data_IF_479095528308
#
_entry.id   IF_479095528308
#
_cell.length_a   1.000
_cell.length_b   1.000
_cell.length_c   1.000
_cell.angle_alpha   90.00
_cell.angle_beta   90.00
_cell.angle_gamma   90.00
#
_symmetry.space_group_name_H-M   'P 1'
#
loop_
_entity.id
_entity.type
_entity.pdbx_description
1 polymer ?
#
# COMPACT_ATOMS: atom_id res chain seq x y z
N UNK A 1 -14.57 4.19 -8.56
CA UNK A 1 -15.64 3.71 -8.12
C UNK A 1 -16.05 3.88 -7.13
N UNK A 2 -17.57 3.87 -6.71
CA UNK A 2 -18.06 4.74 -5.48
C UNK A 2 -18.02 3.34 -4.38
N UNK A 3 -17.09 4.27 -3.20
CA UNK A 3 -16.63 3.44 -1.96
C UNK A 3 -17.95 2.54 -1.40
N UNK A 4 -17.47 1.59 -0.44
CA UNK A 4 -18.47 0.54 -0.09
C UNK A 4 -19.36 1.72 1.14
N UNK A 5 -20.88 0.93 0.87
CA UNK A 5 -21.46 1.78 1.76
C UNK A 5 -21.94 1.98 3.23
N UNK A 6 -20.60 1.20 3.75
CA UNK A 6 -19.99 1.17 5.63
C UNK A 6 -19.41 1.59 5.98
N UNK A 7 -18.83 2.97 5.46
CA UNK A 7 -18.20 3.72 6.53
C UNK A 7 -18.95 4.52 7.22
N UNK A 8 -19.18 4.30 8.53
CA UNK A 8 -20.32 4.96 9.16
C UNK A 8 -19.49 6.01 9.65
N UNK A 9 -20.01 7.58 9.25
CA UNK A 9 -19.47 8.88 9.94
C UNK A 9 -19.69 8.77 11.15
N UNK A 10 -19.54 8.72 11.93
CA UNK A 10 -19.54 8.95 13.35
C UNK A 10 -19.69 10.60 14.07
N UNK A 11 -20.49 10.97 14.31
CA UNK A 11 -20.69 12.24 15.05
C UNK A 11 -19.83 12.89 16.03
N UNK A 12 -19.49 14.11 15.79
CA UNK A 12 -18.49 14.98 16.70
C UNK A 12 -18.85 15.03 18.46
N UNK A 13 -17.87 15.07 19.24
CA UNK A 13 -17.93 15.82 20.43
C UNK A 13 -16.51 16.09 20.62
N UNK A 14 -16.53 17.72 20.98
CA UNK A 14 -15.45 18.34 20.93
C UNK A 14 -15.34 18.47 22.65
N UNK A 15 -14.22 18.32 22.98
CA UNK A 15 -13.93 18.68 24.24
C UNK A 15 -12.92 19.54 24.18
N UNK A 16 -12.58 20.39 25.25
CA UNK A 16 -12.09 21.89 25.33
C UNK A 16 -10.94 21.51 25.49
N UNK A 17 -10.12 22.41 24.73
CA UNK A 17 -8.60 22.62 25.57
C UNK A 17 -8.55 23.15 26.75
N UNK A 18 -7.44 22.53 27.72
CA UNK A 18 -6.49 23.15 28.33
C UNK A 18 -5.07 23.72 28.22
N UNK A 19 -5.21 24.99 28.35
CA UNK A 19 -3.88 26.28 28.24
C UNK A 19 -2.57 25.47 28.97
N UNK A 20 -1.52 25.00 28.02
CA UNK A 20 -0.32 25.29 28.65
C UNK A 20 0.82 25.64 28.45
N UNK A 21 1.26 26.97 28.50
CA UNK A 21 2.44 27.63 28.29
C UNK A 21 3.43 26.61 29.34
N UNK A 22 4.35 25.91 28.53
CA UNK A 22 5.51 25.63 29.25
C UNK A 22 6.62 25.77 28.14
N UNK A 23 7.65 26.49 28.56
CA UNK A 23 8.62 26.96 28.20
C UNK A 23 9.61 26.22 28.51
N UNK A 24 10.45 25.67 27.19
CA UNK A 24 11.46 24.70 27.21
C UNK A 24 12.90 25.06 26.80
N UNK A 25 14.32 25.11 27.10
CA UNK A 25 14.92 25.89 26.96
C UNK A 25 15.51 25.48 25.33
N UNK A 26 15.93 26.95 24.27
CA UNK A 26 16.19 27.10 23.37
C UNK A 26 17.61 26.16 22.94
N UNK A 27 17.58 24.39 22.44
CA UNK A 27 18.78 24.10 21.68
C UNK A 27 18.12 24.65 19.93
N UNK A 28 18.76 25.65 18.84
CA UNK A 28 18.60 25.80 17.98
C UNK A 28 18.74 24.49 17.28
N UNK A 29 17.95 23.39 17.13
CA UNK A 29 18.12 22.35 15.89
C UNK A 29 18.92 23.05 15.10
N UNK A 30 20.14 22.62 14.15
CA UNK A 30 20.39 22.74 13.00
C UNK A 30 19.59 22.45 12.06
N UNK A 31 19.09 23.29 11.27
CA UNK A 31 18.26 23.15 10.05
C UNK A 31 19.13 22.35 9.25
N UNK A 32 18.68 21.08 8.96
CA UNK A 32 19.29 19.65 7.70
C UNK A 32 18.78 20.52 6.32
N UNK A 33 19.92 20.65 5.72
CA UNK A 33 19.76 21.10 4.06
C UNK A 33 18.61 20.51 3.78
N UNK A 34 17.77 21.06 3.20
CA UNK A 34 16.66 20.18 2.28
C UNK A 34 17.26 18.54 1.73
N UNK A 35 16.73 17.35 1.83
CA UNK A 35 17.47 16.58 1.68
C UNK A 35 17.14 16.82 -0.10
N UNK A 36 17.96 16.26 -1.24
CA UNK A 36 17.74 16.00 -2.66
C UNK A 36 16.40 15.39 -2.67
N UNK A 37 15.85 15.93 -4.05
CA UNK A 37 14.30 14.93 -4.67
C UNK A 37 15.28 14.34 -5.36
N UNK A 38 14.19 12.93 -5.95
CA UNK A 38 14.65 12.41 -7.46
C UNK A 38 14.70 13.37 -9.01
N UNK A 39 13.93 14.44 -8.33
CA UNK A 39 13.50 15.51 -9.31
C UNK A 39 14.01 16.61 -9.37
N UNK A 40 14.95 16.73 -8.76
CA UNK A 40 16.62 18.20 -8.61
C UNK A 40 17.16 18.44 -10.14
N UNK A 41 16.82 19.43 -10.74
CA UNK A 41 17.58 20.00 -11.87
C UNK A 41 16.13 19.72 -12.58
N UNK A 42 15.21 18.91 -12.83
CA UNK A 42 14.21 18.75 -13.40
C UNK A 42 13.51 20.16 -13.30
N UNK A 43 13.30 20.67 -14.77
CA UNK A 43 11.95 22.19 -14.83
C UNK A 43 10.58 21.34 -14.18
N UNK A 44 10.18 22.42 -13.02
CA UNK A 44 8.85 21.99 -12.67
C UNK A 44 7.75 22.03 -13.54
N UNK A 45 7.91 22.22 -14.80
CA UNK A 45 6.89 22.35 -15.93
C UNK A 45 6.76 20.85 -17.15
N UNK A 46 7.74 20.11 -16.25
CA UNK A 46 8.13 18.97 -16.86
C UNK A 46 7.39 17.66 -16.04
N UNK A 47 7.18 18.06 -14.48
CA UNK A 47 6.71 17.43 -13.27
C UNK A 47 5.08 17.17 -13.90
N UNK A 48 4.96 15.81 -13.02
CA UNK A 48 3.42 15.83 -13.32
C UNK A 48 2.90 16.21 -11.93
N UNK A 49 1.52 16.26 -11.90
CA UNK A 49 1.17 17.16 -10.54
C UNK A 49 1.43 16.42 -9.12
N UNK A 50 1.30 15.05 -9.10
CA UNK A 50 1.71 14.37 -8.03
C UNK A 50 3.23 14.53 -7.83
N UNK A 51 4.39 14.71 -8.92
CA UNK A 51 5.32 15.00 -8.39
C UNK A 51 6.09 16.40 -8.05
N UNK A 52 5.38 17.09 -8.42
CA UNK A 52 5.76 18.72 -8.01
C UNK A 52 4.66 18.76 -6.93
N UNK A 53 3.41 17.95 -6.50
CA UNK A 53 2.77 18.63 -4.66
C UNK A 53 4.24 17.49 -3.85
N UNK A 54 4.98 16.55 -4.42
CA UNK A 54 5.64 15.80 -3.46
C UNK A 54 6.84 16.85 -3.26
N UNK A 55 7.29 17.40 -4.24
CA UNK A 55 9.34 18.00 -4.37
C UNK A 55 8.48 19.35 -4.33
N UNK A 56 7.36 20.11 -4.13
CA UNK A 56 7.05 21.03 -3.09
C UNK A 56 7.00 20.66 -1.40
N UNK A 57 6.14 19.82 -1.38
CA UNK A 57 6.15 18.97 0.16
C UNK A 57 7.27 18.49 0.93
N UNK A 58 8.67 18.44 0.17
CA UNK A 58 9.67 17.40 0.57
C UNK A 58 10.70 18.06 1.40
N UNK A 59 10.02 19.85 1.64
CA UNK A 59 10.70 20.71 2.25
C UNK A 59 9.87 20.63 3.88
N UNK A 60 8.89 20.12 3.67
CA UNK A 60 7.83 20.42 5.14
C UNK A 60 8.08 18.87 5.39
N UNK A 61 7.75 17.37 4.88
CA UNK A 61 8.31 16.76 5.24
C UNK A 61 8.10 16.14 6.16
N UNK A 62 10.26 16.74 6.33
CA UNK A 62 10.85 16.61 7.27
C UNK A 62 10.51 17.40 8.36
N UNK A 63 9.82 18.59 8.21
CA UNK A 63 9.47 19.82 9.52
C UNK A 63 8.12 19.56 9.42
N UNK A 64 7.81 18.40 10.39
CA UNK A 64 6.78 17.95 11.01
C UNK A 64 5.69 19.01 11.62
N UNK A 65 5.90 20.48 11.62
CA UNK A 65 4.62 21.20 11.84
C UNK A 65 4.05 21.71 11.35
N UNK A 66 4.13 22.41 9.91
CA UNK A 66 3.43 23.25 8.86
C UNK A 66 3.47 22.08 7.32
N UNK A 67 2.12 21.71 7.36
CA UNK A 67 1.52 21.15 6.58
C UNK A 67 0.77 22.91 5.36
N UNK A 68 1.48 22.75 4.60
CA UNK A 68 1.13 24.25 3.86
C UNK A 68 -0.15 23.74 2.50
N UNK A 69 -1.20 24.27 2.91
CA UNK A 69 -2.25 24.46 1.91
C UNK A 69 -1.75 25.01 0.24
N UNK A 70 -0.67 25.63 0.32
CA UNK A 70 -0.71 26.02 -0.62
C UNK A 70 -0.15 25.10 -2.01
N UNK A 71 -1.13 25.22 -3.41
CA UNK A 71 -1.27 24.46 -4.30
C UNK A 71 -1.82 23.53 -4.26
N UNK A 72 -2.67 23.23 -3.26
CA UNK A 72 -3.57 21.90 -3.13
C UNK A 72 -4.66 22.17 -4.40
N UNK A 73 -5.36 23.38 -4.62
CA UNK A 73 -6.19 23.32 -5.62
C UNK A 73 -5.30 23.33 -7.18
N UNK A 74 -3.92 23.95 -6.96
CA UNK A 74 -2.87 23.20 -8.26
C UNK A 74 -2.68 21.44 -8.82
N UNK A 75 -2.53 21.23 -7.74
CA UNK A 75 -2.68 19.63 -7.40
C UNK A 75 -3.60 18.98 -8.07
N UNK A 76 -5.16 19.46 -7.76
CA UNK A 76 -6.44 18.89 -7.96
C UNK A 76 -6.55 19.55 -9.62
N UNK A 77 -6.34 20.56 -9.84
CA UNK A 77 -6.26 20.69 -11.01
C UNK A 77 -6.01 20.70 -12.05
N UNK A 78 -4.77 19.66 -11.83
CA UNK A 78 -3.62 18.79 -12.85
C UNK A 78 -4.50 17.81 -13.39
N UNK A 79 -5.87 17.00 -12.64
CA UNK A 79 -6.22 15.82 -12.91
C UNK A 79 -7.56 16.45 -13.59
N UNK A 80 -8.46 16.88 -14.92
CA UNK A 80 -9.22 17.19 -15.05
C UNK A 80 -9.81 15.83 -15.41
N UNK A 81 -11.55 16.35 -15.02
CA UNK A 81 -12.37 15.49 -15.51
C UNK A 81 -12.67 15.62 -16.38
N UNK A 82 -13.12 14.37 -17.50
CA UNK A 82 -13.62 14.35 -18.64
C UNK A 82 -14.82 13.43 -18.65
N UNK A 83 -14.93 13.16 -17.66
CA UNK A 83 -16.87 12.26 -17.27
C UNK A 83 -17.16 12.59 -16.35
N UNK A 84 -18.65 12.39 -15.38
CA UNK A 84 -19.30 12.79 -14.53
C UNK A 84 -19.16 11.89 -13.87
N UNK A 85 -18.54 11.61 -12.54
CA UNK A 85 -18.49 10.83 -11.73
C UNK A 85 -19.88 10.35 -10.90
N UNK A 86 -20.45 11.06 -11.12
CA UNK A 86 -22.26 10.57 -10.66
C UNK A 86 -22.91 9.30 -11.60
N UNK A 87 -22.16 9.71 -12.97
CA UNK A 87 -23.59 8.99 -13.95
C UNK A 87 -22.83 8.51 -15.09
N UNK A 88 -21.34 8.81 -15.09
CA UNK A 88 -20.12 8.39 -16.44
C UNK A 88 -20.73 9.31 -17.95
N UNK A 89 -21.22 10.02 -17.88
CA UNK A 89 -21.68 11.13 -18.91
C UNK A 89 -20.70 11.76 -19.35
N UNK A 90 -20.09 11.98 -20.65
CA UNK A 90 -18.92 12.85 -21.06
C UNK A 90 -19.60 14.45 -21.28
N UNK A 91 -20.69 14.57 -21.26
CA UNK A 91 -21.35 15.32 -21.33
C UNK A 91 -21.16 16.40 -20.08
N UNK A 92 -19.92 17.38 -19.68
CA UNK A 92 -20.03 17.91 -18.59
C UNK A 92 -19.34 18.90 -19.45
N UNK A 93 -19.66 20.42 -18.17
CA UNK A 93 -19.43 21.60 -19.03
C UNK A 93 -18.34 22.60 -17.50
N UNK A 94 -17.20 22.83 -17.95
CA UNK A 94 -16.69 23.68 -16.75
C UNK A 94 -17.47 24.98 -16.01
N UNK A 95 -17.52 25.41 -15.13
CA UNK A 95 -17.96 26.34 -14.04
C UNK A 95 -17.95 27.27 -13.69
N UNK A 96 -16.18 27.46 -13.88
CA UNK A 96 -15.42 28.41 -12.93
C UNK A 96 -14.64 27.59 -11.90
N UNK A 97 -14.11 28.60 -11.14
CA UNK A 97 -13.24 27.85 -9.81
C UNK A 97 -14.17 28.23 -8.72
N UNK A 98 -14.03 27.66 -7.36
CA UNK A 98 -14.50 28.03 -6.24
C UNK A 98 -13.36 28.97 -5.68
N UNK A 99 -13.92 29.60 -4.71
CA UNK A 99 -12.79 30.69 -3.46
C UNK A 99 -12.03 30.17 -3.78
N UNK A 100 -11.47 28.37 -3.21
CA UNK A 100 -10.40 27.86 -3.27
C UNK A 100 -8.95 27.29 -4.44
N UNK A 101 -9.91 27.94 -5.28
CA UNK A 101 -8.91 28.05 -6.75
C UNK A 101 -9.38 26.76 -7.44
N UNK A 102 -10.37 25.85 -6.46
CA UNK A 102 -10.45 24.18 -7.38
C UNK A 102 -11.34 24.62 -8.80
N UNK A 103 -11.47 23.82 -10.08
CA UNK A 103 -12.01 23.88 -10.86
C UNK A 103 -13.74 23.22 -10.05
N UNK A 104 -14.35 23.55 -10.95
CA UNK A 104 -16.45 23.21 -10.86
C UNK A 104 -16.40 22.73 -12.06
N UNK A 105 -17.13 21.79 -12.21
CA UNK A 105 -17.94 21.33 -13.27
C UNK A 105 -19.50 21.12 -12.93
N UNK A 106 -20.23 21.13 -14.04
CA UNK A 106 -21.47 20.90 -14.07
C UNK A 106 -21.79 19.65 -15.16
N UNK A 107 -22.71 18.25 -14.77
CA UNK A 107 -23.14 16.99 -15.83
C UNK A 107 -24.48 17.77 -16.22
N UNK A 108 -24.42 17.97 -17.57
CA UNK A 108 -25.60 18.00 -18.44
C UNK A 108 -26.59 17.11 -18.64
N UNK A 109 -25.97 15.76 -18.60
CA UNK A 109 -27.24 14.67 -18.31
C UNK A 109 -27.86 14.27 -16.87
N UNK A 110 -26.73 14.09 -15.76
CA UNK A 110 -27.56 14.41 -14.78
C UNK A 110 -27.86 15.72 -13.77
N UNK A 111 -27.36 16.60 -14.31
CA UNK A 111 -27.47 18.05 -13.42
C UNK A 111 -26.55 18.55 -12.30
N UNK A 112 -25.95 17.17 -11.88
CA UNK A 112 -24.56 17.07 -10.57
C UNK A 112 -23.60 18.38 -10.88
N UNK A 113 -23.15 18.81 -9.68
CA UNK A 113 -22.10 19.78 -9.76
C UNK A 113 -20.96 18.56 -8.94
N UNK A 114 -19.80 18.86 -9.81
CA UNK A 114 -18.63 18.02 -8.96
C UNK A 114 -17.39 18.98 -9.17
N UNK A 115 -16.27 18.40 -8.69
CA UNK A 115 -15.09 19.38 -8.50
C UNK A 115 -13.90 17.62 -8.86
N UNK A 116 -12.41 18.05 -9.16
CA UNK A 116 -11.70 17.38 -9.91
C UNK A 116 -11.61 16.04 -8.27
N UNK A 117 -11.75 16.18 -7.39
CA UNK A 117 -11.83 15.66 -6.21
C UNK A 117 -12.73 14.57 -5.73
N UNK A 118 -14.36 15.02 -6.56
CA UNK A 118 -15.39 14.25 -5.98
C UNK A 118 -14.89 12.84 -6.42
N UNK A 119 -15.66 11.53 -5.46
CA UNK A 119 -15.25 10.51 -6.01
C UNK A 119 -14.07 9.60 -5.65
N UNK A 120 -12.88 10.36 -5.43
CA UNK A 120 -11.89 9.86 -5.19
C UNK A 120 -11.53 10.24 -3.29
N UNK A 121 -10.35 9.66 -2.83
CA UNK A 121 -9.89 10.01 -1.35
C UNK A 121 -9.74 11.64 -1.22
N UNK A 122 -9.96 12.18 -2.17
CA UNK A 122 -9.55 13.42 -1.63
C UNK A 122 -10.76 14.30 -0.94
N UNK A 123 -12.15 13.54 -1.38
CA UNK A 123 -13.26 14.14 -1.73
C UNK A 123 -13.85 14.26 -0.08
N UNK A 124 -14.24 15.06 0.60
CA UNK A 124 -14.18 16.20 2.10
C UNK A 124 -12.91 15.67 2.77
N UNK A 125 -11.82 16.03 2.14
CA UNK A 125 -9.93 15.96 2.95
C UNK A 125 -10.00 17.22 3.52
N UNK A 126 -9.69 17.30 4.91
CA UNK A 126 -9.95 18.67 5.46
C UNK A 126 -8.41 18.75 6.10
N UNK A 127 -7.45 17.93 5.73
CA UNK A 127 -5.79 18.21 5.35
C UNK A 127 -5.12 18.12 3.98
N UNK A 128 -4.37 19.23 3.79
CA UNK A 128 -3.38 18.99 2.39
C UNK A 128 -2.68 18.03 1.70
N UNK A 129 -2.51 18.47 0.70
CA UNK A 129 -2.03 17.24 -0.08
C UNK A 129 -0.48 16.72 0.42
N UNK A 130 0.31 17.68 0.99
CA UNK A 130 1.45 17.89 1.83
C UNK A 130 1.40 16.50 3.21
N UNK A 131 -0.12 16.89 3.17
CA UNK A 131 0.28 15.78 4.85
C UNK A 131 -0.06 14.11 4.34
N UNK A 132 -1.24 14.06 3.19
CA UNK A 132 -1.17 12.51 2.59
C UNK A 132 0.05 12.13 2.13
N UNK A 133 1.10 13.09 1.24
CA UNK A 133 2.43 12.55 0.76
C UNK A 133 2.99 11.83 2.05
N UNK A 134 3.09 12.61 3.17
CA UNK A 134 3.78 12.38 4.49
C UNK A 134 3.14 11.36 4.86
N UNK A 135 2.07 11.18 4.97
CA UNK A 135 1.19 9.82 5.27
C UNK A 135 2.15 8.70 4.64
N UNK A 136 1.92 8.86 3.45
CA UNK A 136 2.15 7.53 2.25
C UNK A 136 3.71 7.51 2.61
N UNK A 137 4.60 8.25 2.55
CA UNK A 137 5.93 8.10 2.96
C UNK A 137 6.49 7.05 4.53
N UNK A 138 5.38 7.70 5.40
CA UNK A 138 5.40 6.89 6.92
C UNK A 138 5.01 5.57 6.41
N UNK A 139 4.18 5.25 5.61
CA UNK A 139 3.47 4.16 5.36
C UNK A 139 4.37 2.92 4.45
N UNK A 140 5.07 3.22 3.02
CA UNK A 140 6.31 2.63 2.88
C UNK A 140 7.55 2.43 3.12
N UNK A 141 7.74 3.25 4.66
CA UNK A 141 8.70 2.84 5.12
C UNK A 141 8.58 2.48 6.62
N UNK A 142 7.76 1.58 6.24
CA UNK A 142 7.32 0.15 7.39
C UNK A 142 7.03 1.23 8.93
N UNK A 143 6.21 2.27 9.26
CA UNK A 143 6.01 2.51 10.26
C UNK A 143 4.48 2.31 10.75
N UNK A 144 4.79 1.60 11.68
CA UNK A 144 2.90 1.44 12.02
C UNK A 144 2.03 2.37 12.28
N UNK A 145 0.86 2.31 12.62
CA UNK A 145 -0.18 2.94 12.50
C UNK A 145 -0.55 4.01 13.50
N UNK A 146 0.52 3.20 14.98
CA UNK A 146 0.11 4.25 15.70
C UNK A 146 1.33 4.95 15.54
N UNK A 147 2.49 4.82 15.28
CA UNK A 147 3.84 5.88 15.36
C UNK A 147 3.07 6.90 14.32
N UNK A 148 2.45 6.72 13.64
CA UNK A 148 2.12 7.70 12.54
C UNK A 148 0.93 8.69 13.19
N UNK A 149 -0.01 7.83 14.08
CA UNK A 149 -0.95 9.24 14.36
C UNK A 149 -0.23 9.90 15.71
N UNK A 150 0.85 9.12 16.63
CA UNK A 150 1.65 9.71 17.78
C UNK A 150 2.43 10.98 16.94
N UNK A 151 3.02 10.87 15.89
CA UNK A 151 4.37 11.52 15.28
C UNK A 151 3.32 12.86 14.52
N UNK A 152 2.58 12.56 13.70
CA UNK A 152 1.60 14.07 13.17
C UNK A 152 0.67 14.21 14.30
N UNK A 153 0.59 13.35 15.87
CA UNK A 153 -0.55 13.81 16.47
C UNK A 153 -2.14 14.22 15.73
N UNK A 154 -2.11 13.16 15.38
CA UNK A 154 -3.54 13.10 14.79
C UNK A 154 -4.49 12.24 15.69
N UNK A 155 -5.81 12.36 15.38
CA UNK A 155 -6.79 11.61 16.50
C UNK A 155 -6.74 10.08 15.69
N UNK A 156 -6.62 9.01 17.14
CA UNK A 156 -6.30 7.93 16.87
C UNK A 156 -7.89 7.24 15.72
N UNK A 157 -8.34 8.01 15.15
CA UNK A 157 -9.01 7.68 14.05
C UNK A 157 -8.76 7.86 13.13
N UNK A 158 -8.12 8.78 12.73
CA UNK A 158 -7.24 9.49 11.47
C UNK A 158 -6.48 8.41 10.91
N UNK A 159 -5.58 7.87 11.26
CA UNK A 159 -4.47 7.01 10.58
C UNK A 159 -5.07 5.69 9.55
N UNK A 160 -5.76 5.02 10.72
CA UNK A 160 -6.83 3.67 10.11
C UNK A 160 -7.87 4.10 9.33
N UNK A 161 -8.24 5.36 9.00
CA UNK A 161 -9.25 5.70 8.07
C UNK A 161 -8.49 6.08 6.76
N UNK A 162 -7.52 6.78 7.05
CA UNK A 162 -6.37 6.96 5.58
C UNK A 162 -5.87 5.70 4.82
N UNK A 163 -5.54 4.76 6.03
CA UNK A 163 -4.95 3.64 5.57
C UNK A 163 -6.10 2.96 4.83
N UNK A 164 -7.39 2.78 5.32
CA UNK A 164 -8.55 2.43 4.43
C UNK A 164 -8.50 2.87 2.96
N UNK A 165 -8.89 4.62 3.03
CA UNK A 165 -8.20 5.21 1.78
C UNK A 165 -7.34 4.72 1.17
N UNK A 166 -5.81 4.30 1.70
CA UNK A 166 -4.96 4.25 0.85
C UNK A 166 -4.91 2.49 -0.04
N UNK A 167 -5.97 1.88 0.89
CA UNK A 167 -5.86 0.39 0.29
C UNK A 167 -7.06 0.21 -0.66
N UNK A 168 -8.09 1.35 -0.57
CA UNK A 168 -8.74 1.90 -2.07
C UNK A 168 -8.64 2.16 -2.96
N UNK A 169 -7.31 3.15 -3.19
CA UNK A 169 -6.28 3.10 -3.98
C UNK A 169 -5.18 2.04 -4.59
N UNK A 170 -4.55 1.32 -3.47
CA UNK A 170 -3.99 0.37 -4.19
C UNK A 170 -4.59 -0.78 -4.79
N UNK A 171 -5.70 -1.26 -4.37
CA UNK A 171 -6.74 -2.15 -4.68
C UNK A 171 -6.60 -2.66 -6.09
N UNK A 172 -6.14 -3.73 -6.34
CA UNK A 172 -5.99 -4.96 -7.60
C UNK A 172 -4.10 -4.13 -8.05
N UNK A 173 -3.28 -2.67 -8.02
CA UNK A 173 -2.27 -2.64 -8.03
C UNK A 173 -1.28 -3.98 -8.21
N UNK A 174 -1.72 -5.33 -7.93
CA UNK A 174 -0.65 -6.52 -8.26
C UNK A 174 -1.31 -7.22 -9.22
N UNK A 175 -2.51 -6.70 -9.68
CA UNK A 175 -3.25 -7.37 -11.10
C UNK A 175 -2.09 -7.73 -12.00
N UNK A 176 -2.02 -6.94 -12.74
CA UNK A 176 -1.00 -6.78 -13.94
C UNK A 176 0.65 -7.35 -13.60
N UNK A 177 1.05 -7.93 -12.64
CA UNK A 177 2.25 -8.56 -12.32
C UNK A 177 2.47 -9.72 -13.26
N UNK A 178 3.65 -9.59 -14.10
CA UNK A 178 3.83 -11.33 -14.57
C UNK A 178 5.27 -11.75 -13.84
N UNK A 179 5.85 -12.32 -13.11
CA UNK A 179 7.20 -12.60 -13.03
C UNK A 179 7.45 -13.10 -14.00
N UNK A 180 9.07 -13.29 -14.45
CA UNK A 180 9.33 -14.34 -15.69
C UNK A 180 11.30 -14.46 -15.27
N UNK A 181 11.78 -15.00 -16.30
CA UNK A 181 12.88 -15.78 -16.09
C UNK A 181 13.10 -16.77 -14.88
N UNK A 182 13.94 -16.77 -14.59
CA UNK A 182 14.15 -17.36 -13.08
C UNK A 182 13.28 -16.69 -11.83
N UNK A 183 12.36 -17.52 -11.52
CA UNK A 183 11.06 -17.39 -10.23
C UNK A 183 11.48 -18.27 -9.28
N UNK A 184 10.94 -17.58 -8.15
CA UNK A 184 11.20 -18.31 -6.55
C UNK A 184 9.38 -17.80 -5.88
N UNK A 185 8.79 -18.86 -6.11
CA UNK A 185 7.44 -18.95 -5.13
C UNK A 185 7.67 -19.65 -3.47
N UNK A 186 6.89 -19.33 -2.65
CA UNK A 186 7.17 -19.88 -1.42
C UNK A 186 5.65 -19.48 -0.54
N UNK A 187 5.30 -20.00 0.07
CA UNK A 187 4.21 -19.46 1.02
C UNK A 187 4.49 -19.47 2.67
N UNK A 188 4.04 -18.22 2.98
CA UNK A 188 3.97 -17.88 4.40
C UNK A 188 2.70 -17.98 5.16
N UNK A 189 2.45 -17.87 6.45
CA UNK A 189 1.63 -18.56 7.27
C UNK A 189 1.95 -17.13 8.32
N UNK A 190 0.22 -16.30 8.27
CA UNK A 190 -0.05 -15.71 9.63
C UNK A 190 -1.05 -15.66 10.40
N UNK A 191 -0.98 -15.20 11.96
CA UNK A 191 -2.50 -15.77 12.90
C UNK A 191 -3.40 -14.87 12.40
N UNK A 192 -4.34 -15.88 12.65
CA UNK A 192 -5.51 -15.03 12.73
C UNK A 192 -5.64 -14.30 14.33
N UNK A 193 -6.38 -13.45 14.69
CA UNK A 193 -6.48 -12.73 16.26
C UNK A 193 -7.42 -13.78 16.56
N UNK A 194 -7.28 -13.68 18.01
CA UNK A 194 -7.51 -14.57 18.98
C UNK A 194 -9.14 -14.90 18.80
N UNK A 195 -9.70 -13.75 18.66
CA UNK A 195 -11.43 -13.57 18.66
C UNK A 195 -11.84 -14.30 17.38
N UNK A 196 -10.89 -14.67 15.58
CA UNK A 196 -11.32 -15.26 14.52
C UNK A 196 -11.10 -16.52 14.75
N UNK A 197 -10.00 -17.11 15.79
CA UNK A 197 -9.64 -18.00 15.92
C UNK A 197 -10.74 -19.10 15.91
N UNK A 198 -10.68 -20.30 15.20
CA UNK A 198 -11.27 -21.51 16.05
C UNK A 198 -10.32 -22.62 16.85
N UNK A 199 -11.48 -22.96 17.87
CA UNK A 199 -10.76 -23.60 18.95
C UNK A 199 -11.20 -24.84 18.68
N UNK A 200 -10.72 -25.98 18.97
CA UNK A 200 -10.91 -27.25 19.05
C UNK A 200 -12.23 -27.70 19.93
N UNK A 201 -12.66 -28.78 19.77
CA UNK A 201 -13.56 -29.62 21.34
C UNK A 201 -13.11 -28.93 22.85
N UNK A 202 -11.89 -29.51 23.14
CA UNK A 202 -11.28 -29.10 24.09
C UNK A 202 -10.68 -27.78 24.12
N UNK A 203 -11.06 -26.88 23.68
CA UNK A 203 -11.17 -25.21 23.95
C UNK A 203 -9.53 -24.77 23.22
N UNK A 204 -8.64 -25.52 23.16
CA UNK A 204 -7.49 -25.22 22.47
C UNK A 204 -6.83 -24.74 21.24
N UNK A 205 -6.41 -24.22 20.79
CA UNK A 205 -6.01 -24.02 19.48
C UNK A 205 -5.35 -24.95 18.65
N UNK A 206 -5.71 -25.27 17.42
CA UNK A 206 -4.64 -26.29 16.76
C UNK A 206 -3.55 -25.76 16.74
N UNK A 207 -2.41 -27.03 17.15
CA UNK A 207 -1.28 -26.46 16.64
C UNK A 207 -0.57 -26.98 15.14
N UNK A 208 0.79 -25.92 14.83
CA UNK A 208 0.90 -25.97 13.10
C UNK A 208 0.11 -25.33 12.33
N UNK A 209 0.25 -25.50 10.91
CA UNK A 209 -0.55 -24.96 9.87
C UNK A 209 -2.08 -25.73 9.67
N UNK A 210 -2.82 -24.81 10.24
CA UNK A 210 -4.19 -24.71 10.60
C UNK A 210 -5.02 -23.61 9.66
N UNK A 211 -6.60 -23.72 9.54
CA UNK A 211 -7.17 -22.80 9.01
C UNK A 211 -7.49 -21.44 10.14
N UNK A 212 -6.87 -21.71 11.01
CA UNK A 212 -6.34 -20.21 11.85
C UNK A 212 -5.41 -19.70 11.58
N UNK A 213 -5.06 -19.69 9.78
CA UNK A 213 -3.64 -19.45 9.93
C UNK A 213 -4.24 -18.62 8.71
N UNK A 214 -3.85 -17.37 7.90
CA UNK A 214 -3.88 -16.27 6.35
C UNK A 214 -2.72 -17.50 6.02
N UNK A 215 -3.21 -17.86 4.67
CA UNK A 215 -2.03 -17.99 3.69
C UNK A 215 -1.75 -17.13 2.89
N UNK A 216 -0.26 -16.82 2.59
CA UNK A 216 0.24 -15.70 1.72
C UNK A 216 0.96 -15.96 0.93
N UNK A 217 1.05 -16.63 -0.30
CA UNK A 217 1.84 -16.65 -1.28
C UNK A 217 2.50 -15.81 -1.51
N UNK A 218 4.35 -15.80 -1.65
CA UNK A 218 5.16 -14.52 -2.05
C UNK A 218 5.68 -15.14 -3.39
N UNK A 219 5.95 -14.29 -4.13
CA UNK A 219 6.81 -14.84 -5.57
C UNK A 219 7.58 -13.53 -5.80
N UNK A 220 9.14 -13.89 -6.05
CA UNK A 220 10.03 -12.86 -6.70
C UNK A 220 10.81 -13.30 -8.10
N UNK A 221 11.11 -12.46 -8.96
CA UNK A 221 11.83 -13.24 -10.23
C UNK A 221 13.53 -12.25 -9.90
N UNK A 222 13.83 -12.90 -10.66
CA UNK A 222 15.72 -12.48 -10.78
C UNK A 222 15.82 -11.34 -10.83
N UNK A 223 14.86 -10.40 -12.00
CA UNK A 223 14.93 -8.60 -12.06
C UNK A 223 14.79 -7.90 -10.39
N UNK A 224 14.14 -8.78 -9.33
CA UNK A 224 13.57 -8.69 -8.15
C UNK A 224 12.63 -7.63 -7.81
N UNK A 225 11.53 -8.35 -9.09
CA UNK A 225 10.27 -8.11 -8.75
C UNK A 225 9.83 -8.77 -7.84
N UNK A 226 8.77 -8.52 -6.78
CA UNK A 226 8.08 -9.08 -6.08
C UNK A 226 6.30 -9.55 -6.09
N UNK A 227 5.97 -10.39 -5.31
CA UNK A 227 4.19 -9.66 -5.56
C UNK A 227 4.01 -10.70 -3.78
N UNK A 228 2.53 -10.14 -3.58
CA UNK A 228 2.25 -10.67 -2.47
C UNK A 228 0.79 -10.87 -2.28
N UNK A 229 0.44 -12.11 -2.36
CA UNK A 229 -1.12 -12.18 -2.09
C UNK A 229 -1.68 -13.26 -1.22
N UNK A 230 -2.65 -12.52 -0.63
CA UNK A 230 -3.42 -13.70 0.27
C UNK A 230 -4.58 -14.91 -0.62
N UNK A 231 -3.69 -16.16 -0.71
CA UNK A 231 -4.21 -17.03 -1.02
C UNK A 231 -5.81 -17.59 -0.50
N UNK A 232 -5.67 -17.57 0.54
CA UNK A 232 -6.76 -18.41 1.54
C UNK A 232 -6.65 -18.62 3.06
N UNK A 233 -6.77 -19.62 3.91
CA UNK A 233 -7.03 -20.00 5.17
C UNK A 233 -6.32 -21.31 4.80
N UNK A 234 -5.75 -21.80 6.21
CA UNK A 234 -4.71 -22.73 6.26
C UNK A 234 -3.69 -23.05 5.52
N UNK A 235 -3.50 -24.65 5.08
CA UNK A 235 -2.20 -24.66 4.02
C UNK A 235 -2.68 -24.69 2.76
N UNK A 236 -1.40 -23.79 2.39
CA UNK A 236 -1.72 -23.83 0.86
C UNK A 236 -1.82 -25.28 -0.20
N UNK A 237 -2.57 -25.84 -0.95
CA UNK A 237 -2.82 -26.18 -1.71
C UNK A 237 -2.64 -25.90 -3.36
N UNK A 238 -2.87 -26.95 -4.29
CA UNK A 238 -2.49 -26.74 -5.40
C UNK A 238 -3.82 -25.87 -6.16
N UNK A 239 -4.81 -25.39 -5.52
CA UNK A 239 -5.95 -24.69 -6.29
C UNK A 239 -5.67 -23.09 -5.73
N UNK A 240 -5.39 -23.14 -4.70
CA UNK A 240 -4.27 -21.93 -4.04
C UNK A 240 -3.80 -21.56 -4.91
N UNK A 241 -2.73 -22.07 -5.11
CA UNK A 241 -1.44 -21.56 -5.64
C UNK A 241 -1.51 -21.34 -7.03
N UNK A 242 -2.85 -22.14 -8.00
CA UNK A 242 -3.15 -21.73 -9.44
C UNK A 242 -3.70 -20.73 -9.22
N UNK A 243 -4.69 -20.58 -8.23
CA UNK A 243 -5.21 -19.30 -8.62
C UNK A 243 -4.50 -17.46 -7.92
N UNK A 244 -3.18 -18.16 -7.33
CA UNK A 244 -2.63 -17.10 -6.72
C UNK A 244 -1.18 -16.78 -8.12
N UNK A 245 -0.48 -17.88 -8.47
CA UNK A 245 0.16 -17.53 -9.34
C UNK A 245 0.42 -18.31 -10.67
N UNK A 246 -0.81 -19.00 -10.90
CA UNK A 246 -1.23 -19.36 -12.65
C UNK A 246 -1.13 -18.56 -13.74
N UNK A 247 -1.88 -18.74 -14.55
CA UNK A 247 -1.89 -17.93 -16.14
C UNK A 247 -1.77 -16.46 -15.80
N UNK A 248 -0.91 -15.91 -16.78
CA UNK A 248 -0.78 -14.33 -16.87
C UNK A 248 0.01 -13.55 -15.20
N UNK A 249 0.15 -14.50 -14.63
CA UNK A 249 0.80 -14.46 -13.14
C UNK A 249 3.13 -14.64 -13.06
N UNK A 250 2.84 -15.55 -13.61
CA UNK A 250 3.98 -16.31 -14.03
C UNK A 250 4.48 -16.68 -15.64
N UNK A 251 5.33 -15.91 -16.31
CA UNK A 251 5.43 -16.05 -17.75
C UNK A 251 5.67 -17.48 -18.33
N UNK A 252 5.58 -18.10 -19.19
CA UNK A 252 4.92 -19.33 -19.27
C UNK A 252 6.61 -19.88 -20.25
N UNK A 253 7.29 -20.69 -19.53
CA UNK A 253 8.93 -21.36 -19.72
C UNK A 253 9.82 -20.90 -19.04
N UNK A 254 9.42 -20.03 -17.67
CA UNK A 254 10.18 -19.62 -16.96
C UNK A 254 10.84 -20.69 -16.04
N UNK A 255 11.61 -20.37 -15.51
CA UNK A 255 12.19 -21.48 -14.55
C UNK A 255 12.08 -21.15 -13.12
N UNK A 256 11.65 -22.32 -12.49
CA UNK A 256 10.54 -21.99 -11.23
C UNK A 256 11.41 -22.87 -10.44
N UNK A 257 11.80 -22.03 -9.30
CA UNK A 257 12.78 -22.44 -8.33
C UNK A 257 11.70 -22.59 -6.27
N UNK A 258 11.79 -23.42 -6.34
CA UNK A 258 10.86 -23.97 -4.81
C UNK A 258 11.04 -24.79 -4.46
N UNK A 259 10.38 -24.93 -2.71
CA UNK A 259 10.91 -26.25 -2.29
C UNK A 259 9.67 -27.34 -2.84
N UNK A 260 9.90 -28.72 -2.29
CA UNK A 260 9.15 -30.03 -2.65
C UNK A 260 7.90 -29.95 -1.96
N UNK A 261 7.38 -28.86 -1.81
CA UNK A 261 6.00 -28.52 -1.55
C UNK A 261 5.01 -28.79 -3.33
N UNK A 262 3.91 -29.97 -2.48
CA UNK A 262 3.22 -30.61 -3.94
C UNK A 262 2.12 -29.31 -4.68
N UNK A 263 1.97 -27.98 -3.66
CA UNK A 263 0.80 -27.57 -4.11
C UNK A 263 1.67 -26.83 -5.63
N UNK A 264 2.65 -26.63 -5.55
CA UNK A 264 3.69 -26.32 -6.84
C UNK A 264 3.57 -26.78 -8.24
N UNK A 265 3.69 -28.17 -7.92
CA UNK A 265 3.42 -28.61 -9.42
C UNK A 265 2.47 -28.83 -10.21
N UNK A 266 1.20 -28.05 -9.85
CA UNK A 266 0.15 -28.01 -10.86
C UNK A 266 0.66 -26.87 -11.86
N UNK A 267 0.88 -26.24 -11.03
CA UNK A 267 1.69 -24.67 -11.82
C UNK A 267 2.70 -25.21 -13.04
N UNK A 268 3.85 -25.81 -12.33
CA UNK A 268 5.18 -26.14 -13.06
C UNK A 268 4.42 -26.91 -14.70
N UNK A 269 2.94 -27.93 -14.90
CA UNK A 269 2.67 -28.32 -15.80
C UNK A 269 1.74 -27.09 -16.96
N UNK A 270 0.84 -26.49 -16.08
CA UNK A 270 -0.24 -25.80 -16.42
C UNK A 270 1.00 -24.93 -17.30
N UNK A 271 2.11 -24.03 -16.63
CA UNK A 271 2.61 -23.19 -17.29
C UNK A 271 4.08 -23.47 -17.68
N UNK A 272 3.89 -24.56 -18.11
CA UNK A 272 5.41 -25.47 -19.04
C UNK A 272 6.73 -25.10 -18.12
N UNK A 273 6.53 -24.99 -16.83
CA UNK A 273 7.64 -23.92 -16.67
C UNK A 273 9.07 -25.02 -16.23
N UNK A 274 10.45 -24.41 -15.95
CA UNK A 274 11.62 -25.74 -15.76
C UNK A 274 11.78 -25.59 -14.44
N UNK A 275 11.14 -27.17 -14.13
CA UNK A 275 11.03 -27.43 -12.30
C UNK A 275 12.33 -27.14 -11.70
N UNK A 276 12.82 -26.73 -10.54
CA UNK A 276 13.60 -26.75 -9.79
C UNK A 276 13.55 -26.72 -8.26
N UNK A 277 13.88 -27.96 -7.73
CA UNK A 277 13.23 -28.09 -6.45
C UNK A 277 14.10 -28.45 -5.49
N UNK A 278 14.58 -27.50 -4.32
CA UNK A 278 15.20 -27.36 -3.79
C UNK A 278 15.08 -28.23 -2.21
N UNK A 279 15.79 -29.07 -1.62
CA UNK A 279 15.81 -30.16 -0.77
C UNK A 279 15.66 -28.82 0.47
N UNK A 280 15.54 -28.55 0.92
CA UNK A 280 15.38 -27.08 2.29
C UNK A 280 16.28 -27.82 3.56
N UNK A 281 15.33 -29.10 3.70
CA UNK A 281 16.11 -30.06 5.22
C UNK A 281 17.62 -30.46 4.56
N UNK A 282 18.13 -30.67 3.93
CA UNK A 282 19.66 -30.68 3.21
C UNK A 282 20.28 -29.30 3.15
N UNK A 283 19.60 -28.37 3.54
CA UNK A 283 20.84 -27.30 3.13
C UNK A 283 20.65 -26.28 4.82
N UNK A 284 20.83 -26.87 5.91
CA UNK A 284 20.78 -26.68 7.11
C UNK A 284 22.31 -26.20 7.05
N UNK A 285 22.91 -24.93 8.08
CA UNK A 285 24.15 -24.44 8.06
C UNK A 285 24.75 -23.82 6.74
N UNK A 286 24.04 -24.11 5.28
CA UNK A 286 24.24 -23.39 4.46
C UNK A 286 23.90 -21.53 4.78
N UNK A 287 25.22 -20.60 4.34
CA UNK A 287 24.70 -19.24 4.48
C UNK A 287 23.81 -18.85 3.67
N UNK A 288 22.73 -17.80 4.37
CA UNK A 288 21.79 -17.04 3.99
C UNK A 288 22.15 -16.96 2.39
N UNK A 289 23.34 -16.59 2.16
CA UNK A 289 23.81 -16.05 0.53
C UNK A 289 23.62 -16.96 -0.32
N UNK A 290 24.48 -18.03 0.02
CA UNK A 290 24.79 -19.10 -0.77
C UNK A 290 23.15 -20.39 -0.43
N UNK A 291 22.08 -20.12 -0.27
CA UNK A 291 20.81 -20.53 -0.15
C UNK A 291 20.18 -20.48 -1.55
N UNK A 292 19.93 -21.80 -1.94
CA UNK A 292 18.89 -21.52 -3.29
C UNK A 292 17.88 -20.84 -3.43
N UNK A 293 16.78 -20.88 -1.86
CA UNK A 293 15.73 -20.42 -1.98
C UNK A 293 15.66 -18.71 -1.57
N UNK A 294 16.87 -18.28 -1.15
CA UNK A 294 17.61 -16.88 -0.57
C UNK A 294 16.38 -15.72 -0.76
N UNK A 295 16.30 -15.49 -2.14
CA UNK A 295 15.65 -14.59 -2.66
C UNK A 295 14.13 -14.86 -1.79
N UNK A 296 13.30 -15.56 -2.03
CA UNK A 296 11.49 -15.68 -1.81
C UNK A 296 11.85 -15.66 -0.29
N UNK A 297 13.10 -16.27 0.63
CA UNK A 297 13.33 -16.49 2.24
C UNK A 297 13.53 -14.76 2.22
N UNK A 298 13.79 -13.80 1.50
CA UNK A 298 14.10 -12.46 2.24
C UNK A 298 13.09 -12.07 1.88
N UNK A 299 11.80 -12.40 1.21
CA UNK A 299 10.71 -11.47 0.87
C UNK A 299 9.54 -12.24 1.99
N UNK A 300 9.79 -13.46 2.10
CA UNK A 300 8.83 -14.21 3.30
C UNK A 300 9.06 -12.94 5.01
N UNK A 301 10.63 -12.78 4.72
CA UNK A 301 11.36 -12.01 6.04
C UNK A 301 10.63 -10.66 6.19
N UNK A 302 10.95 -10.06 4.94
CA UNK A 302 10.25 -8.65 4.97
C UNK A 302 8.83 -9.27 5.43
N UNK A 303 8.35 -9.41 4.51
CA UNK A 303 6.50 -9.45 4.95
C UNK A 303 6.42 -9.43 6.28
N UNK A 304 7.33 -10.69 6.90
CA UNK A 304 6.63 -10.89 8.41
C UNK A 304 7.07 -9.88 9.40
N UNK A 305 8.39 -9.08 8.82
CA UNK A 305 8.81 -7.67 9.66
C UNK A 305 7.57 -6.80 9.64
N UNK A 306 7.03 -6.56 8.03
CA UNK A 306 6.26 -5.58 7.70
C UNK A 306 4.79 -5.73 8.46
N UNK A 307 4.21 -7.22 8.61
CA UNK A 307 3.26 -7.26 9.41
C UNK A 307 3.20 -6.74 10.54
N UNK A 308 4.21 -7.52 10.90
CA UNK A 308 4.54 -7.26 12.74
C UNK A 308 4.40 -5.61 13.20
N UNK A 309 4.77 -4.82 12.40
CA UNK A 309 5.24 -3.69 12.95
C UNK A 309 3.47 -3.00 12.49
N UNK A 310 3.00 -3.82 12.33
CA UNK A 310 1.04 -3.47 11.72
C UNK A 310 0.78 -4.49 12.95
N UNK A 311 1.02 -4.73 13.87
CA UNK A 311 0.24 -5.98 14.32
C UNK A 311 -0.98 -4.94 14.94
N UNK A 312 -1.99 -5.75 15.29
CA UNK A 312 -3.45 -5.36 15.82
C UNK A 312 -4.80 -4.64 14.35
N UNK A 313 -3.57 -5.09 13.08
CA UNK A 313 -4.84 -5.10 12.02
C UNK A 313 -5.98 -6.11 12.15
N UNK A 314 -6.69 -5.68 11.16
CA UNK A 314 -8.10 -5.78 10.78
C UNK A 314 -7.89 -7.31 9.87
N UNK A 315 -7.96 -8.76 10.32
CA UNK A 315 -7.54 -9.48 8.98
C UNK A 315 -8.05 -9.54 8.12
N UNK A 316 -9.12 -9.09 7.78
CA UNK A 316 -9.66 -8.83 6.39
C UNK A 316 -8.79 -7.67 5.81
N UNK A 317 -8.59 -7.09 6.41
CA UNK A 317 -7.80 -5.80 5.37
C UNK A 317 -6.66 -6.54 4.96
N UNK A 318 -5.84 -7.85 5.06
CA UNK A 318 -4.79 -8.48 4.30
C UNK A 318 -4.27 -7.93 3.52
N UNK A 319 -5.04 -7.94 2.74
CA UNK A 319 -4.76 -7.88 0.85
C UNK A 319 -4.28 -6.29 0.36
N UNK A 320 -4.79 -5.36 1.53
CA UNK A 320 -4.26 -3.69 1.58
C UNK A 320 -2.89 -4.10 1.81
N UNK A 321 -2.34 -4.17 3.21
CA UNK A 321 -1.74 -4.23 3.30
C UNK A 321 -0.45 -5.05 2.54
N UNK A 322 -0.75 -6.00 1.67
CA UNK A 322 -0.23 -6.62 0.89
C UNK A 322 0.25 -5.66 -0.04
N UNK A 323 -0.96 -5.63 -0.29
CA UNK A 323 -0.64 -4.12 -1.73
C UNK A 323 0.07 -3.15 -0.93
N UNK A 324 0.15 -2.57 -0.11
CA UNK A 324 0.93 -1.57 0.69
C UNK A 324 2.72 -2.30 0.71
N UNK A 325 2.75 -3.11 0.66
CA UNK A 325 4.09 -4.23 0.96
C UNK A 325 4.77 -4.08 -0.46
N UNK A 326 3.67 -4.61 -1.38
CA UNK A 326 3.98 -4.30 -2.52
C UNK A 326 4.85 -3.34 -3.32
N UNK A 327 4.03 -2.04 -3.41
CA UNK A 327 4.60 -1.24 -3.53
C UNK A 327 5.70 -0.47 -2.58
N UNK A 328 5.89 -0.94 -1.19
CA UNK A 328 7.23 -0.35 -0.62
C UNK A 328 8.33 -1.46 -0.98
N UNK A 329 8.03 -2.16 -1.57
CA UNK A 329 9.46 -3.72 -2.25
C UNK A 329 9.80 -3.28 -3.46
N UNK A 330 8.89 -3.02 -4.26
CA UNK A 330 9.30 -2.77 -5.70
C UNK A 330 9.40 -1.40 -6.54
N UNK A 331 10.25 -1.83 -7.68
CA UNK A 331 10.43 -0.04 -8.10
C UNK A 331 9.18 1.00 -8.31
N UNK A 332 9.15 2.29 -8.67
CA UNK A 332 10.40 2.74 -7.83
C UNK A 332 11.36 2.15 -6.91
N UNK A 333 12.66 2.75 -6.87
CA UNK A 333 13.44 2.05 -5.51
C UNK A 333 13.51 3.64 -4.67
N UNK A 334 13.47 4.71 -5.08
CA UNK A 334 13.11 5.94 -4.52
C UNK A 334 12.09 5.73 -4.02
N UNK A 335 11.61 6.82 -2.67
CA UNK A 335 10.50 6.50 -1.62
C UNK A 335 9.89 7.84 -2.31
N UNK A 336 10.09 8.82 -2.22
CA UNK A 336 9.34 10.05 -3.10
C UNK A 336 8.59 9.68 -3.92
N UNK A 337 9.44 8.72 -4.91
CA UNK A 337 8.89 8.56 -6.15
C UNK A 337 7.92 7.90 -6.06
N UNK A 338 7.92 6.68 -5.21
CA UNK A 338 6.69 5.85 -4.80
C UNK A 338 5.46 6.52 -4.26
N UNK A 339 5.77 7.72 -3.29
CA UNK A 339 4.50 8.52 -3.16
C UNK A 339 4.02 9.47 -4.20
N UNK A 340 4.73 10.10 -5.05
CA UNK A 340 4.22 10.59 -6.18
C UNK A 340 3.34 9.82 -7.27
N UNK A 341 3.62 8.02 -7.26
CA UNK A 341 2.81 7.40 -7.79
C UNK A 341 1.65 7.01 -7.15
N UNK A 342 1.87 7.00 -6.06
CA UNK A 342 0.84 6.49 -5.28
C UNK A 342 -0.48 7.93 -5.10
N UNK A 343 -0.09 8.84 -5.51
CA UNK A 343 -0.84 10.13 -5.72
C UNK A 343 -1.24 10.50 -7.00
N UNK A 344 -0.54 9.88 -7.97
CA UNK A 344 -1.17 9.89 -9.18
C UNK A 344 -1.92 9.26 -9.79
#
# INVERSE_FOLDING_TARGET
>A
MPFPADVVVLSRHRPSEPDRTTTLSGKKRRRRAPSATPWDGTPERDLNPAERAVMRSSRSIYDFRHHDFEGDSEFYNGYPRDSCPHCGSPRIARKGKDRDGLQRYSCKTCGRYFSPVTGTIFEDAKLPVSAWADFVLQAVSFESVNAMTREDRRSDTTAPYWMAKLFAVLEGIQDGVVLSGRVWIDETYWPLAAEDAAARPDGKLPRGTSKNQLCIGVGVDDSGRSTFIHEGFGRANGGMTRKTFGEGRIARGSTLTHDYDQSHLALVRELSLVDVRVNASKLKGVPDELHPLQPVNRMCYFLKTFLKSHSGFKRSQIQGYLDLLYVAMNEPEDKLEKVATVLD
#
